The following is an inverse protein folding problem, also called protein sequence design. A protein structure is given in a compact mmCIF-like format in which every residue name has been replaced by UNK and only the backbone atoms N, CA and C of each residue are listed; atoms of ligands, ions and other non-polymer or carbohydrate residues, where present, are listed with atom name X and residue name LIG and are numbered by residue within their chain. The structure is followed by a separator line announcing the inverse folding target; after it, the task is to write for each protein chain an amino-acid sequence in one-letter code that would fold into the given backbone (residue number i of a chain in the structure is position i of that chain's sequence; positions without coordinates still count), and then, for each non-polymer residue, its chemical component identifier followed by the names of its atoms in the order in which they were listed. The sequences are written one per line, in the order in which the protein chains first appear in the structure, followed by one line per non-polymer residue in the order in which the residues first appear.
data_IF_371615650716
#
_entry.id   IF_371615650716
#
_cell.length_a   1.000
_cell.length_b   1.000
_cell.length_c   1.000
_cell.angle_alpha   90.00
_cell.angle_beta   90.00
_cell.angle_gamma   90.00
#
_symmetry.space_group_name_H-M   'P 1'
#
loop_
_entity.id
_entity.type
_entity.pdbx_description
1 polymer ?
#
# COMPACT_ATOMS: atom_id res chain seq x y z
N UNK A 1 -2.70 11.24 7.11
CA UNK A 1 -2.22 10.44 6.08
C UNK A 1 -0.92 11.21 5.66
N UNK A 2 0.05 10.26 5.33
CA UNK A 2 1.57 10.62 5.34
C UNK A 2 1.83 12.08 4.32
N UNK A 3 3.21 12.21 4.49
CA UNK A 3 4.28 13.55 4.11
C UNK A 3 4.42 13.04 2.41
N UNK A 4 4.94 13.78 1.80
CA UNK A 4 5.20 13.72 0.63
C UNK A 4 6.32 12.65 0.05
N UNK A 5 7.45 12.28 1.35
CA UNK A 5 7.98 10.68 1.28
C UNK A 5 7.32 10.09 1.58
N UNK A 6 6.40 9.99 2.11
CA UNK A 6 5.87 8.36 3.28
C UNK A 6 4.05 8.31 2.66
N UNK A 7 3.62 7.32 2.21
CA UNK A 7 2.18 6.90 1.99
C UNK A 7 1.30 7.82 0.91
N UNK A 8 0.21 8.48 1.45
CA UNK A 8 -0.78 8.70 0.14
C UNK A 8 0.64 9.42 -1.25
N UNK A 9 0.91 10.77 -0.39
CA UNK A 9 1.18 11.23 -1.65
C UNK A 9 2.44 11.01 -2.23
N UNK A 10 3.33 9.84 -1.84
CA UNK A 10 4.61 8.88 -2.40
C UNK A 10 4.27 8.14 -3.55
N UNK A 11 2.87 6.76 -3.37
CA UNK A 11 2.87 5.85 -3.99
C UNK A 11 1.60 6.78 -4.90
N UNK A 12 0.96 7.60 -4.92
CA UNK A 12 -0.30 8.29 -6.15
C UNK A 12 0.75 9.32 -6.77
N UNK A 13 2.00 9.75 -6.65
CA UNK A 13 3.05 10.13 -7.53
C UNK A 13 3.82 9.02 -8.58
N UNK A 14 4.81 8.29 -7.55
CA UNK A 14 5.76 7.53 -7.87
C UNK A 14 5.25 6.55 -8.69
N UNK A 15 4.03 5.71 -8.19
CA UNK A 15 4.04 4.63 -8.04
C UNK A 15 2.41 4.29 -9.40
N UNK A 16 2.01 5.67 -9.25
CA UNK A 16 0.44 5.91 -9.72
C UNK A 16 -0.54 5.21 -9.27
N UNK A 17 -0.49 5.01 -7.79
CA UNK A 17 -1.71 4.79 -7.08
C UNK A 17 -2.81 5.76 -6.67
N UNK A 18 -3.54 6.15 -7.28
CA UNK A 18 -4.41 7.45 -7.16
C UNK A 18 -5.58 7.29 -6.47
N UNK A 19 -6.17 5.74 -6.05
CA UNK A 19 -7.48 5.29 -5.21
C UNK A 19 -7.20 5.00 -4.07
N UNK A 20 -7.70 4.98 -2.96
CA UNK A 20 -7.78 4.82 -1.57
C UNK A 20 -8.42 3.63 -1.24
N UNK A 21 -9.08 3.10 -2.11
CA UNK A 21 -9.74 1.68 -1.94
C UNK A 21 -9.26 0.78 -2.83
N UNK A 22 -7.51 1.26 -3.47
CA UNK A 22 -6.87 0.39 -3.63
C UNK A 22 -5.75 -0.20 -2.46
N UNK A 23 -5.27 0.55 -1.93
CA UNK A 23 -4.65 0.58 -0.57
C UNK A 23 -5.82 0.34 0.65
N UNK A 24 -6.64 0.46 0.71
CA UNK A 24 -7.65 -0.43 1.72
C UNK A 24 -8.40 -1.83 1.49
N UNK A 25 -8.54 -2.36 0.04
CA UNK A 25 -8.86 -3.64 -0.10
C UNK A 25 -6.90 -4.29 0.35
N UNK A 26 -6.41 -3.71 -0.26
CA UNK A 26 -4.79 -4.49 0.51
C UNK A 26 -4.83 -4.73 2.02
N UNK A 27 -5.26 -4.24 2.91
CA UNK A 27 -5.06 -3.68 4.37
C UNK A 27 -6.72 -4.15 4.94
N UNK A 28 -7.05 -4.64 4.12
CA UNK A 28 -8.57 -5.50 4.75
C UNK A 28 -8.46 -6.56 5.51
N UNK A 29 -6.97 -6.89 5.70
CA UNK A 29 -6.62 -8.70 6.01
C UNK A 29 -5.81 -8.35 7.05
N UNK A 30 -5.61 -9.30 7.30
CA UNK A 30 -4.04 -10.04 7.98
C UNK A 30 -2.81 -9.83 7.12
N UNK A 31 -1.82 -9.17 7.82
CA UNK A 31 -0.78 -8.70 7.01
C UNK A 31 -0.12 -10.03 6.34
N UNK A 32 0.42 -10.14 5.26
CA UNK A 32 1.25 -11.14 4.56
C UNK A 32 2.68 -11.63 5.04
N UNK A 33 3.41 -10.52 5.62
CA UNK A 33 4.64 -11.05 5.95
C UNK A 33 4.37 -9.37 7.28
N UNK A 34 5.20 -10.52 8.36
CA UNK A 34 5.60 -9.54 9.70
C UNK A 34 7.01 -9.11 10.08
N UNK A 35 8.03 -8.09 10.12
CA UNK A 35 9.11 -7.52 10.18
C UNK A 35 9.08 -7.21 11.58
N UNK A 36 8.99 -7.58 12.69
CA UNK A 36 8.41 -5.98 13.64
C UNK A 36 7.50 -5.07 13.31
N UNK A 37 7.45 -3.94 13.25
CA UNK A 37 6.43 -3.46 13.37
C UNK A 37 6.27 -2.64 12.10
N UNK A 38 7.13 -3.55 11.10
CA UNK A 38 6.67 -3.51 9.47
C UNK A 38 6.13 -4.34 9.22
N UNK A 39 4.50 -4.02 8.63
CA UNK A 39 3.52 -4.92 7.72
C UNK A 39 3.54 -4.78 6.29
N UNK A 40 3.63 -6.00 5.73
CA UNK A 40 3.34 -5.50 4.48
C UNK A 40 1.89 -6.60 4.23
N UNK A 41 1.60 -5.89 3.35
CA UNK A 41 -0.09 -6.63 2.50
C UNK A 41 0.18 -6.46 1.22
N UNK A 42 -0.93 -7.46 0.64
CA UNK A 42 -0.64 -7.54 -0.70
C UNK A 42 -2.31 -7.88 -1.21
N UNK A 43 -2.76 -7.76 -2.47
CA UNK A 43 -3.59 -7.72 -2.90
C UNK A 43 -3.77 -8.19 -4.51
N UNK A 44 -4.28 -8.52 -5.39
CA UNK A 44 -4.12 -8.59 -6.58
C UNK A 44 -5.63 -7.69 -7.25
N UNK A 45 -5.20 -6.80 -8.28
CA UNK A 45 -6.01 -6.16 -8.72
C UNK A 45 -6.29 -6.72 -10.04
N UNK A 46 -7.60 -6.84 -11.10
CA UNK A 46 -7.72 -7.23 -12.11
C UNK A 46 -8.72 -6.28 -13.19
N UNK A 47 -8.00 -6.48 -14.70
CA UNK A 47 -9.25 -5.81 -15.18
C UNK A 47 -9.22 -6.41 -16.44
N UNK A 48 -10.31 -7.13 -17.00
CA UNK A 48 -10.60 -8.39 -17.85
C UNK A 48 -9.55 -9.49 -17.56
N UNK A 49 -8.72 -9.78 -18.63
CA UNK A 49 -7.53 -10.46 -18.34
C UNK A 49 -6.15 -9.72 -17.71
N UNK A 50 -5.63 -8.73 -17.49
CA UNK A 50 -4.98 -8.27 -17.24
C UNK A 50 -4.78 -8.51 -15.29
N UNK A 51 -3.87 -8.89 -15.09
CA UNK A 51 -3.41 -8.67 -13.03
C UNK A 51 -2.49 -8.40 -12.80
N UNK A 52 -2.61 -7.19 -11.59
CA UNK A 52 -1.19 -7.31 -10.83
C UNK A 52 -1.25 -7.82 -9.55
N UNK A 53 -0.13 -7.48 -8.98
CA UNK A 53 -0.20 -7.32 -7.81
C UNK A 53 0.22 -6.01 -6.96
N UNK A 54 -0.09 -5.71 -6.00
CA UNK A 54 -0.36 -4.40 -5.29
C UNK A 54 0.20 -4.62 -4.07
N UNK A 55 1.54 -4.70 -3.40
CA UNK A 55 2.16 -4.31 -1.75
C UNK A 55 2.00 -3.18 -1.55
N UNK A 56 1.68 -3.07 -0.21
CA UNK A 56 1.31 -2.06 0.65
C UNK A 56 2.17 -2.44 1.78
N UNK A 57 2.81 -1.34 2.02
CA UNK A 57 3.88 -1.09 3.67
C UNK A 57 3.07 -0.44 4.42
N UNK A 58 3.00 -0.63 5.33
CA UNK A 58 2.52 -0.07 6.80
C UNK A 58 3.51 -0.49 7.88
N UNK A 59 3.90 0.79 8.23
CA UNK A 59 4.86 0.95 9.67
C UNK A 59 4.02 1.20 10.63
N UNK A 60 3.86 0.27 11.63
CA UNK A 60 3.03 0.07 12.55
C UNK A 60 3.66 0.52 14.11
N UNK A 61 4.33 1.62 14.07
CA UNK A 61 5.60 2.03 14.88
C UNK A 61 5.12 3.89 15.13
N UNK A 62 5.79 4.19 15.87
CA UNK A 62 5.99 5.67 16.08
C UNK A 62 7.21 5.99 14.92
N UNK A 63 8.01 5.44 14.88
CA UNK A 63 9.04 5.63 14.14
C UNK A 63 9.36 4.69 13.39
N UNK A 64 10.16 5.30 11.96
CA UNK A 64 10.94 4.62 11.19
C UNK A 64 12.03 3.88 11.88
N UNK A 65 13.03 2.43 11.50
CA UNK A 65 13.83 1.92 11.74
C UNK A 65 14.95 2.80 11.21
N UNK A 66 15.25 3.83 10.72
CA UNK A 66 16.07 4.35 10.13
C UNK A 66 16.21 5.83 11.14
N UNK A 67 15.14 5.88 11.76
CA UNK A 67 14.46 7.07 12.60
C UNK A 67 14.48 8.80 11.60
N UNK A 68 14.15 8.68 10.39
CA UNK A 68 13.88 9.66 9.74
C UNK A 68 12.80 10.31 9.64
N UNK A 69 11.90 9.29 10.19
CA UNK A 69 10.38 10.01 10.80
C UNK A 69 10.11 9.26 11.87
N UNK A 70 8.64 10.16 12.99
CA UNK A 70 8.62 9.99 13.60
C UNK A 70 6.84 10.66 13.78
N UNK A 71 6.24 9.86 14.42
CA UNK A 71 4.51 10.26 13.77
C UNK A 71 3.89 11.35 14.82
N UNK A 72 5.04 11.00 15.90
CA UNK A 72 4.25 11.70 17.72
C UNK A 72 4.06 10.85 18.65
N UNK A 73 3.63 11.18 19.86
CA UNK A 73 3.92 10.45 20.45
C UNK A 73 2.10 10.26 20.68
N UNK A 74 2.27 8.93 21.18
CA UNK A 74 0.37 7.90 20.72
C UNK A 74 -0.15 7.79 19.59
N UNK A 75 0.89 8.50 18.23
CA UNK A 75 0.40 8.13 17.00
C UNK A 75 1.42 6.77 16.25
N UNK A 76 0.82 6.76 15.03
CA UNK A 76 1.87 5.37 14.25
C UNK A 76 1.54 5.76 12.72
N UNK A 77 3.00 5.54 12.45
CA UNK A 77 2.93 6.15 10.69
C UNK A 77 1.60 5.67 9.59
N UNK A 78 1.29 4.32 10.17
CA UNK A 78 0.39 4.00 8.89
C UNK A 78 1.06 3.79 7.70
N UNK A 79 0.55 3.66 6.36
CA UNK A 79 1.36 3.00 5.35
C UNK A 79 2.02 4.34 4.97
N UNK A 80 3.36 3.64 4.45
CA UNK A 80 4.39 4.34 4.53
C UNK A 80 4.70 4.68 2.27
N UNK A 81 4.47 2.90 1.66
CA UNK A 81 4.34 2.98 0.61
C UNK A 81 3.22 2.08 0.25
N UNK A 82 2.76 1.73 -1.08
CA UNK A 82 2.05 1.10 -1.79
C UNK A 82 2.36 0.73 -3.46
N UNK A 83 2.95 0.15 -3.75
CA UNK A 83 3.46 -0.53 -5.29
C UNK A 83 2.79 -1.66 -5.66
N UNK A 84 3.32 -1.51 -7.18
CA UNK A 84 2.64 -2.86 -8.10
C UNK A 84 3.76 -3.73 -8.61
N UNK A 85 4.15 -4.81 -7.88
CA UNK A 85 5.01 -5.88 -7.56
C UNK A 85 5.75 -5.56 -9.37
N UNK A 86 7.16 -5.54 -9.14
CA UNK A 86 7.98 -5.94 -10.65
C UNK A 86 7.43 -4.47 -11.28
N UNK A 87 7.26 -3.31 -10.90
CA UNK A 87 7.16 -2.37 -11.90
C UNK A 87 7.48 -1.13 -11.15
N UNK A 88 7.46 -0.10 -11.88
CA UNK A 88 8.09 1.47 -11.18
C UNK A 88 7.06 2.01 -11.00
N UNK A 89 5.97 1.78 -12.16
CA UNK A 89 4.62 2.55 -12.36
C UNK A 89 3.57 1.57 -12.14
N UNK A 90 2.83 1.59 -11.13
CA UNK A 90 1.50 0.64 -11.87
C UNK A 90 0.91 1.27 -13.02
N UNK A 91 0.21 0.34 -14.22
CA UNK A 91 -0.95 0.84 -14.71
C UNK A 91 -1.97 1.65 -14.67
N UNK A 92 -2.31 2.53 -15.75
CA UNK A 92 -3.26 3.76 -15.68
C UNK A 92 -4.82 2.66 -15.17
N UNK A 93 -4.71 1.77 -15.72
CA UNK A 93 -6.08 1.42 -15.63
C UNK A 93 -6.28 0.47 -14.37
N UNK A 94 -5.39 0.60 -13.19
CA UNK A 94 -5.20 0.42 -11.76
C UNK A 94 -6.00 1.34 -11.34
N UNK A 95 -6.04 3.07 -11.69
CA UNK A 95 -7.30 3.93 -11.12
C UNK A 95 -8.50 3.85 -11.86
N UNK A 96 -8.72 2.48 -12.65
CA UNK A 96 -10.12 2.94 -13.37
C UNK A 96 -10.98 2.09 -12.66
N UNK A 97 -9.99 0.89 -12.11
CA UNK A 97 -11.27 -0.88 -11.66
C UNK A 97 -11.78 -0.02 -11.02
N UNK A 98 -13.35 -0.63 -10.61
CA UNK A 98 -14.19 -1.17 -9.72
C UNK A 98 -13.79 -2.37 -9.08
N UNK A 99 -13.00 -2.40 -8.11
CA UNK A 99 -12.80 -2.86 -7.04
C UNK A 99 -13.53 -3.45 -7.14
N UNK A 100 -13.90 -5.19 -7.24
CA UNK A 100 -14.95 -6.00 -6.52
C UNK A 100 -13.93 -6.37 -5.09
N UNK A 101 -14.45 -5.69 -3.69
CA UNK A 101 -13.87 -6.50 -2.65
C UNK A 101 -13.47 -7.92 -2.57
N UNK A 102 -12.52 -8.78 -2.32
CA UNK A 102 -12.63 -9.90 -2.65
C UNK A 102 -12.02 -10.91 -3.72
N UNK A 103 -10.53 -10.93 -3.66
CA UNK A 103 -10.45 -12.22 -4.50
C UNK A 103 -9.31 -12.55 -3.27
N UNK A 104 -8.92 -12.58 -2.31
CA UNK A 104 -8.13 -14.00 -0.99
C UNK A 104 -8.40 -14.83 -1.86
N UNK A 105 -8.46 -15.39 -2.93
CA UNK A 105 -8.68 -16.61 -3.78
C UNK A 105 -7.39 -17.55 -2.87
N UNK A 106 -7.36 -18.27 -2.37
CA UNK A 106 -6.71 -19.70 -2.13
C UNK A 106 -5.31 -19.56 -1.47
#
# INVERSE_FOLDING_TARGET
MGNSELGWNHFSSRHNIRKCKIVNAAINGKPDKKNGARLEYWAYAWSGNRRVQVTVIVQYARKTADGRYDAGKGKKIGVITAYCKGMNKCPDWLNDVRLSASDHSS
#
